data_IF_047066925651
#
_entry.id   IF_047066925651
#
_cell.length_a   1.000
_cell.length_b   1.000
_cell.length_c   1.000
_cell.angle_alpha   90.00
_cell.angle_beta   90.00
_cell.angle_gamma   90.00
#
_symmetry.space_group_name_H-M   'P 1'
#
loop_
_entity.id
_entity.type
_entity.pdbx_description
1 polymer ?
#
# COMPACT_ATOMS: atom_id res chain seq x y z
N UNK A 1 -1.49 -3.70 -4.26
CA UNK A 1 -1.53 -2.73 -3.55
C UNK A 1 0.02 -1.88 -4.71
N UNK A 2 -0.45 -0.63 -5.07
CA UNK A 2 0.89 -0.37 -6.30
C UNK A 2 0.28 1.29 -5.73
N UNK A 3 2.21 1.59 -5.50
CA UNK A 3 2.41 3.01 -5.22
C UNK A 3 2.55 3.78 -6.84
N UNK A 4 2.33 4.79 -6.73
CA UNK A 4 2.86 5.65 -7.48
C UNK A 4 4.34 6.07 -7.76
N UNK A 5 4.70 5.59 -9.15
CA UNK A 5 6.38 5.56 -10.03
C UNK A 5 7.47 6.76 -9.37
N UNK A 6 8.38 5.79 -8.49
CA UNK A 6 9.28 6.27 -8.02
C UNK A 6 10.12 7.27 -9.17
N UNK A 7 10.10 7.95 -9.27
CA UNK A 7 10.72 8.68 -10.54
C UNK A 7 12.50 8.74 -10.62
N UNK A 8 12.94 8.51 -9.52
CA UNK A 8 14.20 8.18 -9.27
C UNK A 8 15.35 9.79 -10.06
N UNK A 9 15.08 11.19 -10.45
CA UNK A 9 15.11 12.09 -10.92
C UNK A 9 15.32 11.72 -12.67
N UNK A 10 14.45 11.21 -13.33
CA UNK A 10 13.58 10.84 -14.40
C UNK A 10 12.83 11.55 -14.67
N UNK A 11 12.57 12.07 -15.98
CA UNK A 11 11.31 12.37 -16.33
C UNK A 11 10.12 11.22 -16.25
N UNK A 12 8.91 12.10 -15.98
CA UNK A 12 7.76 11.01 -16.32
C UNK A 12 7.14 10.88 -17.90
N UNK A 13 7.22 9.70 -18.38
CA UNK A 13 6.59 9.46 -19.53
C UNK A 13 5.44 9.23 -19.95
N UNK A 14 5.07 10.41 -20.77
CA UNK A 14 3.03 10.27 -20.79
C UNK A 14 2.94 8.64 -21.46
N UNK A 15 1.85 9.04 -20.35
CA UNK A 15 0.73 7.61 -20.57
C UNK A 15 1.41 6.23 -19.97
N UNK A 16 2.69 6.38 -18.76
CA UNK A 16 3.05 5.11 -17.62
C UNK A 16 3.05 6.02 -16.82
N UNK A 17 2.03 5.48 -15.63
CA UNK A 17 2.10 5.42 -14.40
C UNK A 17 1.86 4.21 -14.21
N UNK A 18 1.52 3.98 -12.48
CA UNK A 18 1.35 2.71 -11.84
C UNK A 18 -0.40 2.21 -11.80
N UNK A 19 -1.08 2.67 -12.26
CA UNK A 19 -2.57 2.76 -12.94
C UNK A 19 -2.43 2.24 -13.82
N UNK A 20 -1.71 1.64 -14.92
CA UNK A 20 -1.35 1.47 -16.31
C UNK A 20 -1.28 -0.41 -15.69
N UNK A 21 0.11 -0.58 -14.97
CA UNK A 21 0.69 -1.47 -14.33
C UNK A 21 -0.93 -2.44 -13.97
N UNK A 22 -1.32 -1.66 -12.99
CA UNK A 22 -2.11 -2.50 -12.28
C UNK A 22 -3.49 -3.00 -13.15
N UNK A 23 -3.84 -2.50 -14.26
CA UNK A 23 -4.76 -2.67 -14.98
C UNK A 23 -4.33 -3.65 -16.00
N UNK A 24 -3.16 -3.80 -16.25
CA UNK A 24 -2.19 -4.96 -16.75
C UNK A 24 -2.23 -5.94 -16.21
N UNK A 25 -1.97 -6.01 -14.72
CA UNK A 25 -1.85 -7.39 -14.18
C UNK A 25 -3.18 -7.90 -14.00
N UNK A 26 -4.41 -7.05 -14.04
CA UNK A 26 -6.16 -7.93 -13.92
C UNK A 26 -5.91 -8.19 -15.65
N UNK A 27 -5.35 -7.56 -16.70
CA UNK A 27 -5.33 -8.03 -18.14
C UNK A 27 -5.56 -9.34 -17.88
N UNK A 28 -4.35 -9.57 -17.80
CA UNK A 28 -3.25 -10.86 -17.19
C UNK A 28 -3.58 -11.56 -16.81
N UNK A 29 -5.02 -11.83 -16.03
CA UNK A 29 -5.77 -12.99 -15.17
C UNK A 29 -4.95 -13.06 -14.06
N UNK A 30 -3.89 -11.84 -14.00
CA UNK A 30 -3.52 -11.76 -12.29
C UNK A 30 -4.03 -11.29 -11.28
N UNK A 31 -3.81 -11.18 -9.34
CA UNK A 31 -4.53 -10.68 -9.19
C UNK A 31 -4.89 -9.57 -8.97
N UNK A 32 -6.54 -8.92 -8.16
CA UNK A 32 -6.33 -7.32 -7.89
C UNK A 32 -5.08 -6.69 -7.52
N UNK A 33 -4.89 -5.67 -8.49
CA UNK A 33 -3.68 -4.33 -8.04
C UNK A 33 -4.41 -3.45 -7.92
N UNK A 34 -4.88 -2.98 -6.35
CA UNK A 34 -5.21 -1.83 -6.06
C UNK A 34 -4.11 -0.64 -6.23
N UNK A 35 -4.57 0.49 -7.35
CA UNK A 35 -3.53 1.10 -7.15
C UNK A 35 -3.90 2.67 -6.52
N UNK A 36 -3.24 3.55 -5.64
CA UNK A 36 -3.35 4.56 -5.16
C UNK A 36 -2.14 5.45 -4.70
N UNK A 37 -2.65 6.68 -5.55
CA UNK A 37 -1.58 7.56 -5.95
C UNK A 37 -0.73 8.34 -4.85
N UNK A 38 -1.07 8.14 -3.71
CA UNK A 38 -1.09 8.65 -2.44
C UNK A 38 -0.14 7.61 -1.34
N UNK A 39 0.68 7.63 -0.47
CA UNK A 39 0.93 6.76 0.60
C UNK A 39 0.19 6.49 1.67
N UNK A 40 -0.38 7.57 2.20
CA UNK A 40 -1.39 7.91 3.04
C UNK A 40 -2.57 7.08 2.94
N UNK A 41 -3.10 6.96 1.48
CA UNK A 41 -4.05 6.24 1.20
C UNK A 41 -4.02 4.64 1.23
N UNK A 42 -2.66 3.95 0.99
CA UNK A 42 -2.53 2.93 1.01
C UNK A 42 -2.49 2.25 2.81
N UNK A 43 -1.54 3.24 3.38
CA UNK A 43 -1.78 3.02 4.83
C UNK A 43 -2.91 2.68 5.15
N UNK A 44 -3.84 3.80 5.30
CA UNK A 44 -5.34 3.71 5.84
C UNK A 44 -6.07 2.41 4.89
N UNK A 45 -6.11 2.15 4.12
CA UNK A 45 -6.63 0.73 3.27
C UNK A 45 -5.96 -0.41 4.19
N UNK A 46 -4.80 -0.53 4.33
CA UNK A 46 -4.14 -1.46 4.25
C UNK A 46 -4.37 -2.00 5.82
N UNK A 47 -4.70 -0.55 6.52
CA UNK A 47 -4.82 -0.74 8.04
C UNK A 47 -6.62 -1.11 8.68
N UNK A 48 -7.10 -1.35 7.62
CA UNK A 48 -8.31 -1.97 7.82
C UNK A 48 -8.16 -3.31 7.49
N UNK A 49 -7.53 -3.95 5.95
CA UNK A 49 -7.42 -4.76 5.80
C UNK A 49 -6.91 -5.85 6.39
N UNK A 50 -5.52 -6.27 6.79
CA UNK A 50 -4.45 -6.78 7.79
C UNK A 50 -4.91 -6.79 9.11
N UNK A 51 -5.21 -8.32 9.36
CA UNK A 51 -5.27 -9.19 10.42
C UNK A 51 -4.29 -9.74 10.91
N UNK A 52 -4.45 -10.28 11.73
CA UNK A 52 -3.12 -10.92 12.51
C UNK A 52 -3.15 -12.76 11.62
N UNK A 53 -1.62 -12.90 11.90
CA UNK A 53 -1.27 -13.72 10.64
C UNK A 53 -1.35 -13.80 9.50
N UNK A 54 -1.72 -12.41 9.05
CA UNK A 54 -0.75 -11.66 7.67
C UNK A 54 0.58 -11.75 7.58
N UNK A 55 1.14 -11.70 6.20
CA UNK A 55 2.47 -11.94 6.41
C UNK A 55 2.17 -9.98 4.89
N UNK A 56 2.87 -9.33 5.77
CA UNK A 56 2.67 -7.99 4.89
C UNK A 56 4.44 -7.91 4.20
N UNK A 57 4.57 -7.43 2.85
CA UNK A 57 5.60 -7.13 2.38
C UNK A 57 5.78 -5.55 1.26
N UNK A 58 6.73 -4.77 1.97
CA UNK A 58 6.89 -3.63 1.28
C UNK A 58 7.93 -3.95 0.29
N UNK A 59 7.90 -3.68 -0.98
CA UNK A 59 8.86 -4.43 -2.24
C UNK A 59 8.92 -2.88 -3.31
N UNK A 60 10.53 -2.71 -3.07
CA UNK A 60 10.91 -1.57 -4.47
C UNK A 60 11.52 -0.73 -3.73
N UNK A 61 12.27 0.47 -4.36
CA UNK A 61 13.36 0.96 -4.08
C UNK A 61 12.53 2.51 -3.55
N UNK A 62 13.23 3.60 -3.23
CA UNK A 62 12.66 4.43 -2.73
C UNK A 62 12.42 4.64 -1.67
N UNK A 63 11.36 5.26 -1.06
CA UNK A 63 10.45 5.77 -0.06
C UNK A 63 9.54 4.51 0.62
N UNK A 64 9.60 3.78 -0.19
CA UNK A 64 8.33 2.51 -0.20
C UNK A 64 8.44 1.93 1.37
N UNK A 65 9.48 1.96 1.92
CA UNK A 65 9.64 0.87 3.31
C UNK A 65 8.76 1.60 4.21
N UNK A 66 8.76 3.23 4.17
CA UNK A 66 7.87 4.37 5.41
C UNK A 66 6.60 3.21 5.02
N UNK A 67 5.67 2.76 4.38
CA UNK A 67 4.61 2.08 4.49
C UNK A 67 4.52 0.70 5.76
N UNK A 68 5.75 0.29 5.65
CA UNK A 68 5.77 -0.52 6.67
C UNK A 68 5.84 -0.02 7.95
N UNK A 69 6.48 1.02 8.46
CA UNK A 69 6.29 1.23 9.92
C UNK A 69 5.26 2.46 10.04
N UNK A 70 4.77 3.26 8.71
CA UNK A 70 3.26 3.69 8.96
C UNK A 70 2.36 2.59 9.33
N UNK A 71 2.09 1.58 9.04
CA UNK A 71 1.11 0.35 8.77
C UNK A 71 1.61 -0.16 9.93
N UNK A 72 2.33 -0.24 10.66
CA UNK A 72 2.62 -1.03 11.88
C UNK A 72 2.41 -0.07 13.16
N UNK A 73 2.46 1.40 13.44
CA UNK A 73 1.85 2.39 13.98
C UNK A 73 0.47 2.27 13.76
N UNK A 74 -0.09 2.02 12.62
CA UNK A 74 -1.87 2.27 12.34
C UNK A 74 -2.01 0.89 13.00
N UNK A 75 -2.42 -0.11 12.77
CA UNK A 75 -2.49 -1.38 13.48
C UNK A 75 -2.16 -1.57 14.92
N UNK A 76 -0.93 -0.96 15.52
CA UNK A 76 -1.26 -1.05 16.89
C UNK A 76 -1.94 -0.07 17.54
N UNK A 77 -2.17 1.01 16.84
CA UNK A 77 -3.18 2.01 17.38
C UNK A 77 -4.85 1.58 17.64
N UNK A 78 -5.10 0.74 16.43
CA UNK A 78 -6.26 0.27 16.10
C UNK A 78 -6.35 -0.95 16.95
N UNK A 79 -5.87 -1.98 17.10
CA UNK A 79 -5.58 -2.80 18.39
C UNK A 79 -5.87 -2.17 20.12
N UNK A 80 -5.26 -1.27 19.70
CA UNK A 80 -5.70 -0.65 21.50
C UNK A 80 -7.01 -0.29 21.42
N UNK A 81 -7.47 0.55 20.87
CA UNK A 81 -9.16 1.08 20.12
C UNK A 81 -10.04 -0.33 20.52
N UNK A 82 -9.68 -1.83 19.84
CA UNK A 82 -10.80 -2.39 19.77
C UNK A 82 -10.31 -3.13 21.35
N UNK A 83 -9.42 -2.98 22.00
CA UNK A 83 -9.36 -3.60 23.64
C UNK A 83 -9.92 -2.30 24.93
N UNK A 84 -10.22 -1.34 24.18
CA UNK A 84 -10.73 -0.23 25.15
C UNK A 84 -11.64 -0.24 25.06
N UNK A 85 -12.62 -1.10 24.36
CA UNK A 85 -14.54 -0.87 24.08
C UNK A 85 -14.59 -1.58 24.85
N UNK A 86 -14.08 -3.08 25.91
CA UNK A 86 -14.26 -4.02 26.78
C UNK A 86 -14.56 -3.45 28.13
N UNK A 87 -14.28 -2.34 28.75
CA UNK A 87 -14.19 -1.43 30.05
C UNK A 87 -15.11 -1.18 30.24
#
# INVERSE_FOLDING_TARGET
>A
YLLDIYAASEKPIEGIDSGLLARKIEEAGGPEAVWLEDRASVVSELAKEVKAGDLFLTLGAGDVWHVGEELFVAIAERAKDDHGADG
#
